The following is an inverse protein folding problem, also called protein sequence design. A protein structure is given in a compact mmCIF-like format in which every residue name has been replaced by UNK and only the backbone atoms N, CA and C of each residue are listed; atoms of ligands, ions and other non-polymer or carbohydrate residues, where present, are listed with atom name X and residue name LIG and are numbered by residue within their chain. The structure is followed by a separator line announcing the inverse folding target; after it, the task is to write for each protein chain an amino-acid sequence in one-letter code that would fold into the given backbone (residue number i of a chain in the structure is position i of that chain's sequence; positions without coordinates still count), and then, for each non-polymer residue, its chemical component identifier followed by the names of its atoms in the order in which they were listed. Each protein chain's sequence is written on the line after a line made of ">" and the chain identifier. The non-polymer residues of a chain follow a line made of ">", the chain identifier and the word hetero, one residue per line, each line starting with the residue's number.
data_IF_575122114184
#
_entry.id   IF_575122114184
#
_cell.length_a   1.000
_cell.length_b   1.000
_cell.length_c   1.000
_cell.angle_alpha   90.00
_cell.angle_beta   90.00
_cell.angle_gamma   90.00
#
_symmetry.space_group_name_H-M   'P 1'
#
loop_
_entity.id
_entity.type
_entity.pdbx_description
1 polymer ?
#
# COMPACT_ATOMS: atom_id res chain seq x y z
N UNK A 1 -24.85 -20.78 -2.51
CA UNK A 1 -24.15 -20.74 -0.78
C UNK A 1 -23.06 -20.84 -1.21
N UNK A 2 -22.32 -19.98 -0.33
CA UNK A 2 -20.58 -19.33 -0.78
C UNK A 2 -19.88 -20.65 -0.71
N UNK A 3 -19.59 -21.46 -0.85
CA UNK A 3 -18.61 -22.55 -1.24
C UNK A 3 -16.73 -22.41 -1.32
N UNK A 4 -16.07 -23.10 -1.05
CA UNK A 4 -14.87 -23.06 -0.80
C UNK A 4 -14.11 -22.35 -2.48
N UNK A 5 -14.59 -22.96 -3.22
CA UNK A 5 -14.44 -22.67 -4.94
C UNK A 5 -14.56 -21.15 -5.10
N UNK A 6 -15.17 -20.16 -4.12
CA UNK A 6 -15.98 -18.74 -4.20
C UNK A 6 -15.12 -18.16 -3.62
N UNK A 7 -14.33 -18.69 -2.06
CA UNK A 7 -13.05 -18.14 -1.16
C UNK A 7 -12.05 -18.45 -2.24
N UNK A 8 -11.47 -19.47 -3.08
CA UNK A 8 -10.42 -18.88 -3.90
C UNK A 8 -10.52 -18.02 -4.52
N UNK A 9 -11.38 -18.42 -5.90
CA UNK A 9 -11.96 -17.12 -6.40
C UNK A 9 -11.74 -15.68 -6.18
N UNK A 10 -11.94 -15.32 -4.42
CA UNK A 10 -11.82 -13.92 -4.15
C UNK A 10 -10.89 -13.77 -3.42
N UNK A 11 -9.79 -14.57 -3.10
CA UNK A 11 -8.36 -14.72 -3.28
C UNK A 11 -7.67 -14.44 -4.44
N UNK A 12 -7.87 -14.95 -5.70
CA UNK A 12 -7.33 -14.50 -6.85
C UNK A 12 -7.72 -13.64 -7.34
N UNK A 13 -8.60 -12.88 -6.93
CA UNK A 13 -9.66 -11.57 -7.24
C UNK A 13 -8.87 -10.48 -6.52
N UNK A 14 -8.64 -10.57 -5.29
CA UNK A 14 -8.09 -9.86 -4.29
C UNK A 14 -6.54 -9.45 -4.71
N UNK A 15 -6.05 -10.67 -4.90
CA UNK A 15 -4.06 -10.96 -4.99
C UNK A 15 -3.86 -10.12 -6.20
N UNK A 16 -5.10 -10.84 -7.65
CA UNK A 16 -4.13 -11.00 -8.67
C UNK A 16 -5.01 -9.64 -10.05
N UNK A 17 -6.12 -10.46 -9.05
CA UNK A 17 -6.96 -9.74 -11.08
C UNK A 17 -7.19 -8.12 -10.52
N UNK A 18 -7.83 -7.68 -9.07
CA UNK A 18 -7.61 -6.10 -8.76
C UNK A 18 -6.31 -5.26 -9.11
N UNK A 19 -5.19 -6.22 -7.96
CA UNK A 19 -3.96 -5.38 -8.26
C UNK A 19 -3.39 -5.10 -9.94
N UNK A 20 -4.03 -6.04 -10.76
CA UNK A 20 -3.67 -6.05 -12.32
C UNK A 20 -4.47 -4.98 -12.57
N UNK A 21 -5.87 -4.45 -12.48
CA UNK A 21 -6.57 -3.86 -13.33
C UNK A 21 -6.18 -2.59 -12.76
N UNK A 22 -5.67 -2.47 -11.23
CA UNK A 22 -5.15 -1.49 -11.04
C UNK A 22 -4.14 -0.79 -11.37
N UNK A 23 -3.27 -1.34 -11.65
CA UNK A 23 -1.52 -1.43 -12.41
C UNK A 23 -1.95 -1.12 -14.25
N UNK A 24 -2.87 -1.72 -14.38
CA UNK A 24 -3.31 -0.87 -15.87
C UNK A 24 -4.06 0.15 -15.89
N UNK A 25 -5.10 0.57 -15.25
CA UNK A 25 -5.37 2.12 -14.95
C UNK A 25 -4.64 3.06 -14.91
N UNK A 26 -3.33 2.36 -13.64
CA UNK A 26 -2.23 3.70 -13.52
C UNK A 26 -1.84 4.20 -15.22
N UNK A 27 -1.07 2.92 -15.76
CA UNK A 27 -0.57 3.23 -16.69
C UNK A 27 -1.29 3.75 -18.04
N UNK A 28 -2.53 4.04 -17.83
CA UNK A 28 -3.24 5.36 -18.57
C UNK A 28 -2.55 6.61 -18.21
N UNK A 29 -2.11 7.17 -16.95
CA UNK A 29 -1.49 8.24 -16.69
C UNK A 29 0.00 8.36 -16.94
N UNK A 30 0.45 7.18 -17.32
CA UNK A 30 2.13 7.08 -17.71
C UNK A 30 2.13 7.17 -18.92
N UNK A 31 1.21 6.81 -20.34
CA UNK A 31 1.18 6.42 -21.65
C UNK A 31 0.71 8.16 -21.50
N UNK A 32 -0.15 8.68 -20.85
CA UNK A 32 -0.84 10.44 -21.91
C UNK A 32 0.35 11.21 -21.37
N UNK A 33 1.28 11.06 -19.98
CA UNK A 33 2.07 11.74 -19.54
C UNK A 33 3.20 11.66 -20.68
N UNK A 34 3.48 10.30 -20.89
CA UNK A 34 4.78 10.08 -22.07
C UNK A 34 4.36 11.14 -23.07
N UNK A 35 3.42 11.13 -24.30
CA UNK A 35 2.59 12.29 -24.81
C UNK A 35 2.90 14.01 -24.84
N UNK A 36 2.48 14.30 -23.12
CA UNK A 36 2.18 15.76 -23.03
C UNK A 36 3.57 16.10 -22.37
N UNK A 37 4.21 15.13 -21.47
CA UNK A 37 5.64 15.30 -21.04
C UNK A 37 5.56 15.70 -19.88
N UNK A 38 5.86 15.23 -18.86
CA UNK A 38 6.02 15.67 -17.66
C UNK A 38 6.98 15.39 -16.99
N UNK A 39 7.70 16.25 -16.26
CA UNK A 39 8.96 16.21 -15.00
C UNK A 39 8.80 15.33 -14.21
N UNK A 40 9.29 14.44 -13.98
CA UNK A 40 9.82 13.44 -13.22
C UNK A 40 8.46 12.56 -12.92
N UNK A 41 7.81 11.77 -13.82
CA UNK A 41 6.60 10.79 -13.62
C UNK A 41 7.00 9.44 -12.72
N UNK A 42 6.26 9.11 -12.41
CA UNK A 42 6.31 7.71 -11.55
C UNK A 42 5.34 6.92 -11.35
N UNK A 43 5.26 6.05 -11.22
CA UNK A 43 4.53 4.65 -11.10
C UNK A 43 4.67 3.78 -9.99
N UNK A 44 3.82 4.37 -8.89
CA UNK A 44 4.37 3.60 -7.82
C UNK A 44 2.88 2.29 -7.44
N UNK A 45 3.65 1.03 -7.65
CA UNK A 45 2.40 0.10 -7.00
C UNK A 45 2.81 -0.58 -5.97
N UNK A 46 2.01 -0.74 -4.88
CA UNK A 46 1.79 -1.13 -3.53
C UNK A 46 1.88 0.15 -2.48
N UNK A 47 1.74 -0.27 -1.14
CA UNK A 47 2.28 0.66 -0.19
C UNK A 47 3.51 0.22 0.48
N UNK A 48 3.82 0.85 1.72
CA UNK A 48 4.63 0.38 2.68
C UNK A 48 6.01 0.46 2.09
N UNK A 49 7.07 0.17 2.91
CA UNK A 49 8.20 -0.27 1.95
C UNK A 49 8.86 -0.15 0.83
N UNK A 50 9.63 0.27 -0.14
CA UNK A 50 10.33 -0.01 -1.36
C UNK A 50 10.99 -1.56 -1.02
N UNK A 51 10.20 -2.07 -2.10
CA UNK A 51 11.37 -3.36 -2.79
C UNK A 51 12.20 -3.38 -3.83
N UNK A 52 11.97 -2.53 -4.79
CA UNK A 52 12.76 -2.28 -5.94
C UNK A 52 12.02 -1.03 -6.47
N UNK A 53 13.36 0.31 -7.16
CA UNK A 53 12.85 0.87 -7.56
C UNK A 53 13.41 1.03 -8.99
N UNK A 54 12.66 0.85 -10.33
CA UNK A 54 13.74 0.88 -11.72
C UNK A 54 13.13 1.96 -12.09
N UNK A 55 13.70 3.03 -12.74
CA UNK A 55 13.70 4.15 -13.26
C UNK A 55 12.20 4.71 -12.64
N UNK A 56 11.22 4.80 -13.79
CA UNK A 56 9.99 5.69 -13.81
C UNK A 56 8.94 4.72 -12.72
N UNK A 57 9.35 3.55 -12.22
CA UNK A 57 8.58 2.11 -12.17
C UNK A 57 9.35 2.60 -9.93
N UNK A 58 8.18 2.26 -9.10
CA UNK A 58 8.49 1.72 -7.76
C UNK A 58 7.50 0.78 -6.96
N UNK A 59 8.02 -0.36 -6.70
CA UNK A 59 7.19 -1.47 -6.25
C UNK A 59 7.72 -1.63 -5.11
N UNK A 60 6.39 -1.61 -4.13
CA UNK A 60 6.61 -1.77 -2.51
C UNK A 60 6.04 -3.02 -2.27
N UNK A 61 5.79 -3.24 -0.68
CA UNK A 61 6.12 -4.17 -0.36
C UNK A 61 4.27 -5.25 -0.39
N UNK A 62 4.00 -3.93 -0.20
CA UNK A 62 1.98 -4.58 -0.26
C UNK A 62 1.79 -4.13 -1.24
N UNK A 63 1.93 -5.21 -2.49
CA UNK A 63 1.92 -4.37 -3.88
C UNK A 63 0.21 -4.60 -4.27
N UNK A 64 -0.98 -5.19 -3.35
CA UNK A 64 -2.42 -5.43 -3.56
C UNK A 64 -3.10 -4.24 -3.07
N UNK A 65 -2.67 -3.06 -2.09
CA UNK A 65 -3.31 -2.41 -1.20
C UNK A 65 -3.77 -1.19 -2.14
N UNK A 66 -2.89 -0.58 -2.71
CA UNK A 66 -3.12 0.49 -3.48
C UNK A 66 -2.11 1.44 -4.36
N UNK A 67 -2.44 1.52 -5.50
CA UNK A 67 -1.10 2.10 -6.52
C UNK A 67 -1.60 3.62 -7.18
N UNK A 68 -0.56 4.32 -7.18
CA UNK A 68 -0.62 5.80 -7.67
C UNK A 68 0.35 6.37 -8.98
N UNK A 69 0.03 6.98 -9.48
CA UNK A 69 0.41 7.66 -10.29
C UNK A 69 1.02 9.39 -9.86
N UNK A 70 2.22 9.93 -9.85
CA UNK A 70 3.05 10.52 -9.56
C UNK A 70 3.68 11.75 -10.65
N UNK A 71 3.58 13.24 -10.49
CA UNK A 71 4.64 13.39 -11.55
C UNK A 71 5.13 15.51 -10.92
N UNK A 72 5.99 15.67 -11.00
CA UNK A 72 6.16 17.50 -10.71
C UNK A 72 5.89 18.12 -11.26
N UNK A 73 5.37 18.34 -12.47
CA UNK A 73 5.26 19.07 -13.55
C UNK A 73 4.87 18.83 -15.19
N UNK A 74 3.60 19.28 -15.52
CA UNK A 74 3.88 19.16 -17.15
C UNK A 74 3.91 20.37 -17.75
N UNK A 75 4.97 19.85 -18.97
CA UNK A 75 5.43 20.86 -19.64
C UNK A 75 4.14 21.65 -20.71
N UNK A 76 3.54 21.12 -20.81
CA UNK A 76 2.57 21.72 -21.93
C UNK A 76 1.40 22.37 -20.59
N UNK A 77 0.97 23.41 -20.09
CA UNK A 77 0.24 23.91 -19.10
C UNK A 77 -0.97 24.01 -19.71
N UNK A 78 -1.63 23.39 -20.86
CA UNK A 78 -2.91 24.06 -20.95
C UNK A 78 -4.13 22.97 -20.46
N UNK A 79 -5.63 23.29 -20.59
CA UNK A 79 -6.71 22.68 -20.03
C UNK A 79 -6.72 21.10 -21.00
N UNK A 80 -6.72 21.20 -22.59
CA UNK A 80 -6.72 19.99 -22.64
C UNK A 80 -5.79 18.68 -22.56
N UNK A 81 -4.66 19.12 -22.03
CA UNK A 81 -3.60 17.91 -21.77
C UNK A 81 -3.71 17.53 -20.12
N UNK A 82 -4.60 18.86 -19.36
CA UNK A 82 -4.79 18.40 -17.77
C UNK A 82 -6.21 17.06 -18.45
N UNK A 83 -7.06 17.35 -19.31
CA UNK A 83 -8.34 16.59 -19.27
C UNK A 83 -8.05 15.28 -19.61
N UNK A 84 -6.74 15.30 -20.92
CA UNK A 84 -6.23 13.96 -21.51
C UNK A 84 -5.50 13.14 -20.21
N UNK A 85 -4.88 13.70 -19.56
CA UNK A 85 -4.07 12.68 -18.16
C UNK A 85 -5.08 12.26 -17.21
N UNK A 86 -6.07 13.18 -16.77
CA UNK A 86 -7.24 12.63 -15.73
C UNK A 86 -8.25 11.58 -16.79
N UNK A 87 -8.31 11.57 -18.05
CA UNK A 87 -9.30 10.69 -18.98
C UNK A 87 -8.11 9.67 -19.16
N UNK A 88 -6.73 9.27 -19.36
CA UNK A 88 -5.81 8.38 -19.27
C UNK A 88 -6.39 7.04 -19.06
N UNK A 89 -6.54 6.90 -17.51
CA UNK A 89 -6.82 5.55 -17.05
C UNK A 89 -8.40 5.44 -17.11
N UNK A 90 -9.25 5.89 -17.53
CA UNK A 90 -10.69 6.26 -17.82
C UNK A 90 -10.61 4.94 -19.25
N UNK A 91 -9.89 5.78 -20.41
CA UNK A 91 -9.63 5.41 -21.58
C UNK A 91 -8.95 3.66 -21.97
N UNK A 92 -8.07 3.95 -20.75
CA UNK A 92 -6.92 2.50 -20.57
C UNK A 92 -7.90 1.19 -20.20
N UNK A 93 -8.83 1.56 -19.22
CA UNK A 93 -9.61 0.02 -18.52
C UNK A 93 -10.87 0.87 -19.61
N UNK A 94 -10.88 1.63 -20.13
CA UNK A 94 -12.56 0.74 -21.33
C UNK A 94 -12.15 0.25 -22.31
N UNK A 95 -11.05 0.70 -22.95
CA UNK A 95 -9.96 0.31 -24.06
C UNK A 95 -9.88 -0.95 -23.93
N UNK A 96 -9.66 -1.95 -22.50
CA UNK A 96 -9.35 -3.11 -22.22
C UNK A 96 -10.20 -4.13 -21.76
N UNK A 97 -11.62 -3.47 -20.76
CA UNK A 97 -12.68 -4.20 -21.28
C UNK A 97 -13.17 -4.49 -22.30
N UNK A 98 -13.37 -3.47 -23.13
CA UNK A 98 -13.92 -3.58 -24.18
C UNK A 98 -13.60 -4.66 -25.53
N UNK A 99 -12.04 -4.77 -25.44
CA UNK A 99 -11.05 -5.28 -26.27
C UNK A 99 -11.66 -7.02 -25.38
N UNK A 100 -11.10 -7.09 -24.61
CA UNK A 100 -11.37 -8.27 -23.70
C UNK A 100 -12.53 -8.95 -24.20
N UNK A 101 -14.08 -8.39 -23.91
CA UNK A 101 -14.86 -8.51 -24.12
C UNK A 101 -15.57 -8.70 -25.39
N UNK A 102 -15.09 -8.05 -25.97
CA UNK A 102 -15.22 -8.36 -27.94
C UNK A 102 -14.04 -10.50 -27.80
N UNK A 103 -12.92 -10.35 -27.26
CA UNK A 103 -12.20 -11.54 -27.73
C UNK A 103 -13.14 -12.62 -27.00
N UNK A 104 -13.87 -12.50 -26.09
CA UNK A 104 -14.77 -13.29 -24.65
C UNK A 104 -15.97 -13.69 -25.76
N UNK A 105 -16.57 -13.14 -26.65
CA UNK A 105 -17.77 -13.01 -27.40
C UNK A 105 -17.59 -13.38 -29.15
N UNK A 106 -15.86 -13.49 -29.12
CA UNK A 106 -15.49 -14.19 -30.33
C UNK A 106 -15.07 -15.62 -30.43
N UNK A 107 -15.31 -16.05 -29.19
CA UNK A 107 -14.86 -17.33 -28.66
C UNK A 107 -13.45 -17.26 -28.59
N UNK A 108 -12.38 -16.75 -28.90
CA UNK A 108 -11.14 -16.62 -28.96
C UNK A 108 -10.15 -16.77 -27.87
N UNK A 109 -10.91 -16.54 -26.94
CA UNK A 109 -10.72 -16.63 -24.73
C UNK A 109 -11.37 -17.80 -24.25
N UNK A 110 -11.60 -18.94 -24.51
CA UNK A 110 -12.31 -19.42 -23.91
C UNK A 110 -11.56 -20.31 -22.81
N UNK A 111 -10.78 -20.12 -22.78
CA UNK A 111 -9.41 -20.52 -21.25
C UNK A 111 -9.93 -19.84 -20.49
N UNK A 112 -10.35 -20.12 -18.78
CA UNK A 112 -10.81 -19.71 -17.60
C UNK A 112 -11.50 -18.31 -18.13
N UNK A 113 -13.01 -18.62 -18.41
CA UNK A 113 -14.09 -17.24 -19.05
C UNK A 113 -14.08 -16.88 -17.49
N UNK A 114 -14.48 -17.30 -16.70
CA UNK A 114 -14.65 -16.55 -14.99
C UNK A 114 -13.49 -15.72 -15.02
N UNK A 115 -12.48 -16.37 -14.75
CA UNK A 115 -11.26 -15.02 -14.94
C UNK A 115 -11.88 -13.69 -15.40
N UNK A 116 -11.51 -13.67 -16.79
CA UNK A 116 -11.71 -12.75 -17.95
C UNK A 116 -12.70 -12.39 -17.37
N UNK A 117 -13.76 -12.55 -17.32
CA UNK A 117 -15.27 -11.92 -17.06
C UNK A 117 -15.25 -11.21 -15.72
N UNK A 118 -14.56 -11.46 -14.73
CA UNK A 118 -13.88 -10.70 -13.66
C UNK A 118 -13.40 -9.90 -14.01
N UNK A 119 -12.13 -10.14 -14.56
CA UNK A 119 -11.15 -8.76 -15.05
C UNK A 119 -11.68 -8.03 -15.50
N UNK A 120 -12.32 -7.88 -16.61
CA UNK A 120 -13.79 -6.91 -17.27
C UNK A 120 -14.84 -5.88 -16.09
N UNK A 121 -15.18 -6.79 -15.24
CA UNK A 121 -16.07 -6.86 -14.34
C UNK A 121 -14.84 -5.60 -13.32
N UNK A 122 -14.10 -5.89 -12.98
CA UNK A 122 -13.47 -5.28 -12.13
C UNK A 122 -13.05 -3.72 -13.23
N UNK A 123 -12.33 -3.84 -14.40
CA UNK A 123 -11.93 -2.78 -15.34
C UNK A 123 -13.43 -1.64 -15.75
N UNK A 124 -14.21 -2.32 -15.94
CA UNK A 124 -15.52 -1.36 -16.04
C UNK A 124 -15.78 -0.87 -14.40
N UNK A 125 -15.22 -1.28 -13.55
CA UNK A 125 -16.04 -1.27 -11.84
C UNK A 125 -15.17 0.00 -12.13
N UNK A 126 -13.70 0.23 -12.25
CA UNK A 126 -13.06 1.28 -11.87
C UNK A 126 -13.56 2.35 -12.74
N UNK A 127 -13.77 2.03 -13.98
CA UNK A 127 -13.81 3.28 -14.92
C UNK A 127 -15.15 4.03 -14.08
N UNK A 128 -16.16 3.20 -13.94
CA UNK A 128 -17.48 3.98 -13.03
C UNK A 128 -17.05 5.10 -12.29
N UNK A 129 -16.23 4.44 -11.40
CA UNK A 129 -15.84 5.42 -9.93
C UNK A 129 -14.52 6.38 -10.78
N UNK A 130 -14.18 6.41 -11.70
CA UNK A 130 -13.32 7.59 -12.46
C UNK A 130 -14.07 8.28 -13.18
N UNK A 131 -15.37 7.92 -14.09
CA UNK A 131 -15.99 8.78 -14.98
C UNK A 131 -17.77 9.88 -14.06
N UNK A 132 -17.64 9.20 -13.12
CA UNK A 132 -19.02 9.67 -12.61
C UNK A 132 -18.43 11.14 -11.82
N UNK A 133 -18.56 12.45 -11.97
CA UNK A 133 -18.24 13.42 -11.48
C UNK A 133 -18.22 13.53 -9.67
N UNK A 134 -17.57 13.38 -8.98
CA UNK A 134 -17.78 12.88 -7.54
C UNK A 134 -16.86 13.43 -6.83
N UNK A 135 -16.92 14.10 -5.24
CA UNK A 135 -15.84 14.24 -4.53
C UNK A 135 -15.48 13.28 -3.56
N UNK A 136 -14.36 12.77 -3.46
CA UNK A 136 -14.46 11.31 -2.41
C UNK A 136 -14.92 11.81 -0.95
N UNK A 137 -14.24 10.41 -0.04
CA UNK A 137 -14.73 10.88 1.40
C UNK A 137 -14.07 11.96 2.01
N UNK A 138 -12.64 12.17 1.54
CA UNK A 138 -11.53 13.36 1.91
C UNK A 138 -11.44 14.66 1.24
N UNK A 139 -13.04 14.81 0.94
CA UNK A 139 -13.20 16.18 -0.27
C UNK A 139 -12.54 16.33 -1.09
N UNK A 140 -11.50 15.47 -1.89
CA UNK A 140 -10.76 15.30 -3.24
C UNK A 140 -11.61 15.13 -4.54
N UNK A 141 -11.45 16.23 -5.18
CA UNK A 141 -11.93 15.53 -6.50
C UNK A 141 -11.91 14.38 -7.34
N UNK A 142 -12.57 13.78 -7.96
CA UNK A 142 -11.96 12.50 -8.81
C UNK A 142 -11.46 12.53 -10.28
N UNK A 143 -11.12 11.38 -10.85
CA UNK A 143 -10.84 12.30 -12.83
C UNK A 143 -12.02 12.79 -13.20
N UNK A 144 -13.45 12.10 -13.23
CA UNK A 144 -14.44 12.81 -13.66
C UNK A 144 -14.94 14.36 -13.41
N UNK A 145 -14.98 14.89 -11.87
CA UNK A 145 -15.07 15.86 -11.63
C UNK A 145 -14.13 16.70 -12.00
N UNK A 146 -12.90 16.98 -12.48
CA UNK A 146 -11.74 17.24 -13.03
C UNK A 146 -12.35 17.72 -14.66
N UNK A 147 -12.03 16.27 -14.80
CA UNK A 147 -12.64 16.93 -16.66
C UNK A 147 -13.87 17.17 -16.67
N UNK A 148 -14.89 17.16 -15.69
CA UNK A 148 -16.37 17.75 -16.24
C UNK A 148 -16.04 19.53 -15.81
N UNK A 149 -15.15 19.82 -14.62
CA UNK A 149 -15.01 21.07 -14.64
C UNK A 149 -13.84 21.76 -15.34
N UNK A 150 -12.91 21.03 -15.95
CA UNK A 150 -12.00 21.64 -16.84
C UNK A 150 -12.66 21.41 -18.30
N UNK A 151 -14.28 20.92 -18.60
CA UNK A 151 -14.49 20.85 -19.91
C UNK A 151 -16.05 21.87 -19.91
N UNK A 152 -16.63 22.19 -18.47
CA UNK A 152 -17.50 23.13 -18.22
C UNK A 152 -17.55 24.46 -18.22
N UNK A 153 -16.31 24.97 -17.10
CA UNK A 153 -15.50 26.02 -16.76
C UNK A 153 -14.25 26.29 -16.98
N UNK A 154 -13.31 25.51 -18.03
CA UNK A 154 -12.26 25.97 -18.37
C UNK A 154 -11.28 26.20 -16.77
N UNK A 155 -11.40 25.83 -15.83
CA UNK A 155 -10.75 26.28 -14.72
C UNK A 155 -11.29 24.90 -13.45
N UNK A 156 -10.22 24.52 -12.78
CA UNK A 156 -10.64 23.76 -11.48
C UNK A 156 -11.46 24.68 -10.49
N UNK A 157 -12.85 24.23 -10.40
CA UNK A 157 -13.85 25.06 -9.38
C UNK A 157 -13.95 24.12 -8.05
N UNK A 158 -13.52 23.05 -7.98
CA UNK A 158 -13.63 21.76 -6.44
C UNK A 158 -12.58 22.62 -5.42
N UNK A 159 -12.13 23.65 -5.34
CA UNK A 159 -11.99 24.18 -3.89
C UNK A 159 -10.62 23.45 -3.48
N UNK A 160 -10.46 22.48 -4.01
CA UNK A 160 -9.02 21.46 -3.49
C UNK A 160 -7.70 22.11 -4.20
N UNK A 161 -6.95 22.86 -2.96
CA UNK A 161 -5.73 23.48 -3.36
C UNK A 161 -4.43 22.72 -3.29
N UNK A 162 -5.22 21.12 -2.78
CA UNK A 162 -3.88 20.18 -3.27
C UNK A 162 -4.12 19.37 -4.74
N UNK A 163 -2.90 19.01 -5.35
CA UNK A 163 -2.75 18.15 -7.14
C UNK A 163 -3.33 17.36 -6.73
N UNK A 164 -4.54 16.45 -6.95
CA UNK A 164 -4.94 15.41 -7.23
C UNK A 164 -4.10 14.20 -7.30
N UNK A 165 -3.35 14.11 -8.61
CA UNK A 165 -1.60 13.58 -8.69
C UNK A 165 -0.71 14.20 -7.65
N UNK A 166 -0.09 13.60 -6.88
CA UNK A 166 0.57 14.44 -6.10
C UNK A 166 2.39 14.51 -6.99
N UNK A 167 2.83 15.56 -6.73
CA UNK A 167 4.35 15.74 -6.97
C UNK A 167 5.10 14.26 -6.78
N UNK A 168 5.72 14.04 -7.20
CA UNK A 168 7.01 12.66 -7.20
C UNK A 168 8.17 13.00 -6.02
N UNK A 169 8.47 14.71 -5.94
CA UNK A 169 9.31 14.81 -4.77
C UNK A 169 8.62 15.15 -3.72
N UNK A 170 7.72 15.19 -3.16
CA UNK A 170 6.65 15.39 -2.23
C UNK A 170 6.34 13.81 -1.67
N UNK A 171 6.23 13.20 -2.73
CA UNK A 171 6.38 11.97 -2.42
C UNK A 171 7.33 10.84 -2.08
N UNK A 172 8.36 11.29 -2.30
CA UNK A 172 9.59 10.81 -2.26
C UNK A 172 10.30 11.59 -0.71
N UNK A 173 10.03 12.54 -0.61
CA UNK A 173 10.06 13.57 0.86
C UNK A 173 9.35 12.77 1.87
N UNK A 174 7.80 12.40 1.67
CA UNK A 174 7.34 12.28 2.72
C UNK A 174 7.43 10.59 2.70
N UNK A 175 8.04 10.03 2.31
CA UNK A 175 8.41 8.41 2.13
C UNK A 175 9.98 8.36 3.42
N UNK A 176 10.79 9.12 2.65
CA UNK A 176 11.95 9.60 3.70
C UNK A 176 11.84 9.89 5.03
N UNK A 177 11.10 10.70 5.02
CA UNK A 177 10.44 10.94 6.45
C UNK A 177 9.64 9.73 7.35
N UNK A 178 8.98 9.15 6.68
CA UNK A 178 8.32 8.16 7.04
C UNK A 178 9.45 6.94 7.58
N UNK A 179 10.31 6.70 6.54
CA UNK A 179 11.49 5.50 6.65
C UNK A 179 12.16 5.97 7.90
N UNK A 180 12.49 7.25 8.08
CA UNK A 180 13.74 7.85 9.10
C UNK A 180 12.98 7.33 10.35
N UNK A 181 11.40 8.16 10.92
CA UNK A 181 10.44 7.50 11.79
C UNK A 181 10.11 5.80 12.10
N UNK A 182 10.23 4.77 11.06
CA UNK A 182 9.84 3.83 11.50
C UNK A 182 12.08 3.18 11.86
N UNK A 183 12.64 3.66 11.07
CA UNK A 183 13.77 3.65 11.75
C UNK A 183 14.37 4.07 13.42
N UNK A 184 13.69 5.01 13.87
CA UNK A 184 13.59 5.18 15.53
C UNK A 184 13.06 4.83 16.14
N UNK A 185 11.52 4.38 15.65
CA UNK A 185 10.76 3.37 16.49
C UNK A 185 11.28 2.42 16.74
N UNK A 186 12.05 1.65 15.36
CA UNK A 186 12.81 0.08 15.83
C UNK A 186 13.79 -0.04 16.62
N UNK A 187 14.55 1.07 16.73
CA UNK A 187 15.98 1.49 17.91
C UNK A 187 15.28 1.07 18.86
N UNK A 188 14.17 2.53 19.29
CA UNK A 188 13.66 2.64 20.54
C UNK A 188 13.12 1.26 21.34
N UNK A 189 12.16 0.73 20.08
CA UNK A 189 12.01 -1.12 20.62
C UNK A 189 13.05 -1.60 21.05
N UNK A 190 14.16 -1.65 20.48
CA UNK A 190 15.44 -2.56 20.87
C UNK A 190 15.57 -2.12 21.80
N UNK A 191 16.32 -0.69 22.31
CA UNK A 191 16.72 -0.56 23.50
C UNK A 191 15.88 -0.99 25.07
N UNK A 192 14.68 -0.41 24.79
CA UNK A 192 13.40 -0.92 25.40
C UNK A 192 13.45 -2.69 25.42
N UNK A 193 13.67 -3.48 24.60
CA UNK A 193 13.32 -5.24 24.72
C UNK A 193 14.71 -5.29 25.47
N UNK A 194 16.17 -5.10 25.31
CA UNK A 194 17.37 -4.90 25.67
C UNK A 194 17.44 -4.57 27.16
N UNK A 195 16.51 -3.72 27.64
CA UNK A 195 16.80 -2.94 29.04
C UNK A 195 15.90 -3.89 30.05
N UNK A 196 14.60 -4.59 28.89
CA UNK A 196 14.05 -5.38 29.76
C UNK A 196 14.37 -6.84 30.35
N UNK A 197 15.08 -7.44 28.82
CA UNK A 197 15.85 -8.57 29.38
C UNK A 197 16.82 -8.32 30.18
N UNK A 198 17.98 -7.54 30.55
CA UNK A 198 18.75 -7.12 31.34
C UNK A 198 18.01 -6.81 32.71
N UNK A 199 17.12 -6.05 32.95
CA UNK A 199 16.52 -6.53 34.38
C UNK A 199 15.75 -7.73 34.49
N UNK A 200 15.57 -7.96 33.64
CA UNK A 200 14.79 -9.99 33.85
C UNK A 200 16.32 -10.93 34.35
N UNK A 201 17.28 -10.68 33.91
CA UNK A 201 18.33 -11.46 34.28
C UNK A 201 19.32 -10.69 35.78
N UNK A 202 18.69 -9.77 36.00
CA UNK A 202 19.01 -9.15 36.90
C UNK A 202 18.53 -9.50 38.47
N UNK A 203 16.99 -9.59 38.09
CA UNK A 203 16.03 -10.34 38.94
C UNK A 203 16.20 -11.60 39.15
N UNK A 204 16.66 -12.29 38.06
CA UNK A 204 16.99 -14.07 38.32
C UNK A 204 18.41 -14.00 39.37
N UNK A 205 19.21 -13.22 38.62
CA UNK A 205 20.50 -13.43 39.74
C UNK A 205 20.44 -12.82 41.45
N UNK A 206 19.21 -11.83 42.02
CA UNK A 206 19.14 -11.99 42.74
C UNK A 206 18.26 -13.28 43.50
N UNK A 207 16.97 -13.46 42.86
CA UNK A 207 16.31 -14.75 43.50
C UNK A 207 17.27 -15.62 43.79
N UNK A 208 18.34 -16.36 42.61
CA UNK A 208 19.33 -17.28 43.11
C UNK A 208 20.12 -16.92 44.33
N UNK A 209 20.63 -15.85 44.22
CA UNK A 209 21.52 -15.54 45.60
C UNK A 209 20.51 -15.55 47.08
N UNK A 210 19.01 -15.14 47.17
CA UNK A 210 18.40 -15.47 47.86
C UNK A 210 18.24 -16.99 48.52
N UNK A 211 17.93 -17.49 47.16
CA UNK A 211 17.90 -19.42 47.45
C UNK A 211 18.44 -20.11 48.07
N UNK A 212 20.40 -19.22 47.81
CA UNK A 212 21.60 -19.80 48.05
C UNK A 212 21.45 -19.66 49.64
N UNK A 213 21.42 -18.47 49.38
CA UNK A 213 21.54 -18.20 51.18
C UNK A 213 20.47 -18.77 52.56
N UNK A 214 19.20 -18.61 51.70
CA UNK A 214 18.22 -19.73 52.50
C UNK A 214 19.15 -21.19 52.81
N UNK A 215 19.11 -21.74 51.50
CA UNK A 215 19.86 -23.31 51.60
C UNK A 215 20.90 -23.21 52.33
N UNK A 216 22.20 -22.26 52.48
CA UNK A 216 23.17 -22.45 54.03
C UNK A 216 22.67 -21.98 55.35
N UNK A 217 21.68 -20.99 55.42
CA UNK A 217 20.91 -21.00 56.57
C UNK A 217 20.35 -22.18 57.36
N UNK A 218 19.58 -23.13 55.96
CA UNK A 218 19.41 -24.71 56.31
C UNK A 218 20.09 -25.36 56.46
N UNK A 219 20.99 -25.63 55.83
CA UNK A 219 22.62 -26.34 56.36
C UNK A 219 22.84 -25.84 57.57
N UNK A 220 23.01 -24.60 58.34
CA UNK A 220 24.14 -24.66 59.47
C UNK A 220 22.67 -24.23 59.91
N UNK A 221 21.59 -24.86 60.14
CA UNK A 221 20.28 -25.00 61.19
C UNK A 221 20.32 -26.75 61.68
N UNK A 222 20.68 -27.19 60.28
CA UNK A 222 20.58 -28.98 60.30
C UNK A 222 21.76 -29.44 61.69
N UNK A 223 22.99 -28.96 60.71
CA UNK A 223 24.44 -29.13 61.47
C UNK A 223 23.88 -28.57 63.25
N UNK A 224 23.25 -27.60 63.10
CA UNK A 224 23.50 -26.83 64.56
C UNK A 224 21.97 -28.20 65.50
N UNK A 225 21.45 -29.17 64.71
CA UNK A 225 20.06 -29.62 65.29
C UNK A 225 21.05 -31.22 65.69
N UNK A 226 22.08 -31.18 64.68
CA UNK A 226 22.82 -32.57 64.74
C UNK A 226 23.23 -32.29 65.87
N UNK A 227 24.30 -31.13 65.90
CA UNK A 227 25.04 -31.13 67.06
C UNK A 227 24.50 -31.08 68.84
N UNK A 228 22.54 -31.20 68.48
CA UNK A 228 22.09 -30.60 69.63
C UNK A 228 21.92 -32.45 70.52
N UNK A 229 20.96 -33.02 69.51
CA UNK A 229 21.01 -34.68 69.47
C UNK A 229 21.97 -35.63 69.88
N UNK A 230 23.10 -34.93 70.04
CA UNK A 230 24.50 -36.32 70.14
C UNK A 230 25.26 -35.80 71.24
N UNK A 231 24.30 -35.43 72.68
CA UNK A 231 24.93 -34.92 74.03
C UNK A 231 24.02 -35.91 74.15
#
# INVERSE_FOLDING_TARGET
>A
MFGVSDLLSLVISAFIILPAVVFLRETGYLIVSGIFGVKNPRLTIGTGPRIIKFGIVDIRKYYHLYSWFSYDALKWKNNFAYICIYAGPIFMNLALALTLNALLANGTIQESVKFWDRFVFYALYYVLFDIVPMKTFNGRPNNGLIIYELLRYGKRIDYNQEPFIPSTTDVEKQYEEEMERIEEIREQEKENTSVQENEKIEQQKEQEKEELKEQEEQEKKEVIEQRQKGN
#
